data_IF_891302095850
#
_entry.id   IF_891302095850
#
_cell.length_a   1.000
_cell.length_b   1.000
_cell.length_c   1.000
_cell.angle_alpha   90.00
_cell.angle_beta   90.00
_cell.angle_gamma   90.00
#
_symmetry.space_group_name_H-M   'P 1'
#
loop_
_entity.id
_entity.type
_entity.pdbx_description
1 polymer ?
#
# COMPACT_ATOMS: atom_id res chain seq x y z
N UNK A 1 -16.60 -17.00 1.71
CA UNK A 1 -15.81 -16.16 2.38
C UNK A 1 -14.69 -15.76 2.64
N UNK A 2 -14.14 -16.55 2.69
CA UNK A 2 -12.54 -15.94 3.22
C UNK A 2 -11.86 -14.95 2.27
N UNK A 3 -12.10 -14.95 0.70
CA UNK A 3 -11.24 -13.88 0.08
C UNK A 3 -12.16 -13.10 0.86
N UNK A 4 -13.10 -12.38 0.78
CA UNK A 4 -13.94 -11.23 1.47
C UNK A 4 -13.08 -10.72 2.66
N UNK A 5 -12.89 -11.35 3.74
CA UNK A 5 -11.99 -11.25 4.71
C UNK A 5 -10.93 -10.90 4.36
N UNK A 6 -10.35 -11.22 3.50
CA UNK A 6 -9.05 -11.26 3.45
C UNK A 6 -8.75 -9.58 2.70
N UNK A 7 -9.66 -9.27 2.16
CA UNK A 7 -9.74 -7.72 1.38
C UNK A 7 -9.93 -6.48 2.10
N UNK A 8 -10.91 -7.14 2.81
CA UNK A 8 -11.58 -6.21 3.91
C UNK A 8 -10.66 -5.74 5.04
N UNK A 9 -9.50 -7.13 5.10
CA UNK A 9 -8.52 -7.13 6.37
C UNK A 9 -7.37 -5.84 5.81
N UNK A 10 -7.24 -5.97 4.91
CA UNK A 10 -6.34 -5.01 3.80
C UNK A 10 -6.40 -4.18 3.50
N UNK A 11 -7.89 -3.50 3.29
CA UNK A 11 -8.44 -1.78 2.53
C UNK A 11 -8.59 -1.60 4.48
N UNK A 12 -8.68 -2.40 5.67
CA UNK A 12 -8.95 -1.95 6.68
C UNK A 12 -7.35 -1.65 7.40
N UNK A 13 -6.70 -1.98 7.26
CA UNK A 13 -4.98 -1.92 7.41
C UNK A 13 -4.27 -0.52 6.86
N UNK A 14 -5.22 -0.61 5.79
CA UNK A 14 -4.30 1.00 4.92
C UNK A 14 -5.33 2.20 5.53
N UNK A 15 -6.49 2.10 5.51
CA UNK A 15 -7.59 2.98 5.89
C UNK A 15 -7.11 3.30 7.40
N UNK A 16 -6.43 2.70 8.37
CA UNK A 16 -6.09 2.64 9.93
C UNK A 16 -4.71 3.38 9.26
N UNK A 17 -3.50 2.73 8.71
CA UNK A 17 -2.75 3.39 8.38
C UNK A 17 -3.03 5.15 8.34
N UNK A 18 -3.67 5.45 7.08
CA UNK A 18 -3.91 6.66 6.52
C UNK A 18 -4.88 7.35 7.89
N UNK A 19 -5.18 7.06 8.71
CA UNK A 19 -5.87 7.90 9.66
C UNK A 19 -4.98 8.10 10.47
N UNK A 20 -3.97 7.24 11.15
CA UNK A 20 -3.08 7.09 11.74
C UNK A 20 -1.70 8.31 11.11
N UNK A 21 -1.71 8.78 10.43
CA UNK A 21 -1.02 9.26 9.60
C UNK A 21 -1.32 10.95 9.71
N UNK A 22 -2.86 11.39 8.88
CA UNK A 22 -3.42 12.36 9.58
C UNK A 22 -3.61 12.62 11.00
N UNK A 23 -3.90 12.07 11.94
CA UNK A 23 -3.77 12.00 12.99
C UNK A 23 -2.11 12.47 13.80
N UNK A 24 -0.97 11.94 13.32
CA UNK A 24 -0.05 12.46 13.33
C UNK A 24 0.72 13.95 12.66
N UNK A 25 0.43 14.08 11.24
CA UNK A 25 0.38 15.51 10.83
C UNK A 25 -0.17 16.65 11.99
N UNK A 26 -1.58 16.29 12.80
CA UNK A 26 -2.31 17.28 13.49
C UNK A 26 -1.82 17.58 14.66
N UNK A 27 -1.17 16.38 15.24
CA UNK A 27 -0.69 16.32 17.12
C UNK A 27 0.90 15.89 16.41
N UNK A 28 1.35 16.07 15.39
CA UNK A 28 2.79 15.46 15.80
C UNK A 28 3.28 15.74 14.94
N UNK A 29 3.45 16.78 13.93
CA UNK A 29 3.90 17.45 12.88
C UNK A 29 4.88 17.04 12.26
N UNK A 30 5.89 17.31 13.84
CA UNK A 30 7.56 17.11 13.65
C UNK A 30 8.12 15.94 13.57
N UNK A 31 7.33 14.81 14.39
CA UNK A 31 7.68 13.32 13.67
C UNK A 31 6.84 12.95 12.20
N UNK A 32 6.09 13.19 11.65
CA UNK A 32 5.74 13.36 10.61
C UNK A 32 7.14 13.83 9.11
N UNK A 33 7.15 14.65 9.80
CA UNK A 33 8.33 15.55 8.93
C UNK A 33 9.86 14.57 9.03
N UNK A 34 10.14 14.66 10.30
CA UNK A 34 11.02 13.48 10.22
C UNK A 34 11.07 12.09 9.98
N UNK A 35 9.78 11.34 9.74
CA UNK A 35 9.93 9.83 8.83
C UNK A 35 9.57 10.45 7.26
N UNK A 36 9.40 11.59 7.09
CA UNK A 36 9.29 11.58 5.09
C UNK A 36 10.93 11.85 5.21
N UNK A 37 11.51 13.10 5.88
CA UNK A 37 12.59 13.04 5.78
C UNK A 37 13.98 11.87 5.75
N UNK A 38 13.26 11.28 6.68
CA UNK A 38 14.11 9.95 6.38
C UNK A 38 14.28 9.08 5.39
N UNK A 39 12.56 9.04 5.13
CA UNK A 39 12.31 8.32 3.93
C UNK A 39 13.06 8.75 2.61
N UNK A 40 13.27 9.75 2.51
CA UNK A 40 13.76 10.56 1.39
C UNK A 40 14.99 10.56 1.27
N UNK A 41 15.82 10.48 2.72
CA UNK A 41 17.42 10.00 2.47
C UNK A 41 17.66 8.94 2.30
N UNK A 42 16.60 7.46 2.98
CA UNK A 42 16.93 6.77 2.32
C UNK A 42 16.57 6.64 0.74
N UNK A 43 15.71 6.88 0.38
CA UNK A 43 15.69 6.34 -1.19
C UNK A 43 16.56 7.04 -1.85
N UNK A 44 17.10 8.17 -1.45
CA UNK A 44 18.14 8.88 -2.10
C UNK A 44 19.61 8.34 -2.46
N UNK A 45 19.88 7.39 -0.85
CA UNK A 45 20.72 6.41 -0.94
C UNK A 45 20.72 5.43 -1.43
N UNK A 46 19.54 4.92 -2.29
CA UNK A 46 19.65 3.84 -3.11
C UNK A 46 19.81 4.37 -4.33
N UNK A 47 19.29 5.50 -4.91
CA UNK A 47 19.14 6.13 -6.50
C UNK A 47 20.86 6.45 -6.51
N UNK A 48 22.06 6.94 -5.69
CA UNK A 48 23.03 7.37 -5.54
C UNK A 48 24.05 6.62 -6.69
N UNK A 49 23.68 5.44 -7.13
CA UNK A 49 24.30 4.48 -8.13
C UNK A 49 24.32 5.19 -9.67
N UNK A 50 23.15 5.98 -9.67
CA UNK A 50 23.26 7.05 -11.22
C UNK A 50 23.81 8.31 -11.53
N UNK A 51 25.13 8.17 -11.75
CA UNK A 51 25.69 9.52 -11.61
C UNK A 51 25.03 10.47 -12.84
N UNK A 52 24.13 10.67 -13.87
CA UNK A 52 23.21 11.47 -14.54
C UNK A 52 21.93 11.93 -14.01
N UNK A 53 21.89 11.20 -12.17
CA UNK A 53 20.29 11.93 -11.37
C UNK A 53 18.90 11.54 -12.07
N UNK A 54 18.77 10.81 -13.44
CA UNK A 54 17.64 10.88 -13.86
C UNK A 54 16.76 9.56 -13.09
N UNK A 55 17.82 8.57 -12.50
CA UNK A 55 16.99 7.53 -11.64
C UNK A 55 16.28 8.10 -10.77
N UNK A 56 17.00 9.55 -9.71
CA UNK A 56 16.95 9.77 -8.03
C UNK A 56 15.79 10.58 -8.80
N UNK A 57 15.63 11.55 -10.19
CA UNK A 57 14.14 12.44 -10.20
C UNK A 57 13.17 11.61 -10.68
N UNK A 58 13.31 10.46 -10.92
CA UNK A 58 12.26 9.57 -11.59
C UNK A 58 11.35 9.15 -10.22
N UNK A 59 12.57 8.38 -9.45
CA UNK A 59 12.07 7.90 -8.46
C UNK A 59 11.25 8.88 -7.30
N UNK A 60 11.80 10.18 -6.90
CA UNK A 60 11.98 10.99 -5.78
C UNK A 60 10.36 11.67 -6.40
N UNK A 61 10.72 12.51 -7.69
CA UNK A 61 9.57 13.40 -7.79
C UNK A 61 8.38 13.38 -8.60
N UNK A 62 9.08 11.79 -9.61
CA UNK A 62 7.55 11.36 -10.60
C UNK A 62 7.23 10.19 -9.44
N UNK A 63 7.52 9.38 -9.21
CA UNK A 63 6.81 8.06 -8.86
C UNK A 63 6.72 8.32 -7.30
N UNK A 64 7.53 9.54 -6.50
CA UNK A 64 7.47 9.91 -4.77
C UNK A 64 7.40 8.44 -4.05
N UNK A 65 8.83 7.83 -4.22
CA UNK A 65 8.77 6.33 -3.22
C UNK A 65 8.89 6.58 -1.99
N UNK A 66 9.84 8.04 -1.58
CA UNK A 66 9.48 8.45 -0.12
C UNK A 66 8.24 8.51 0.92
N UNK A 67 7.21 8.70 -0.26
CA UNK A 67 5.98 8.86 0.25
C UNK A 67 5.60 7.46 1.05
N UNK A 68 5.79 6.35 -0.49
CA UNK A 68 5.55 4.74 -0.13
C UNK A 68 6.16 4.16 1.48
N UNK A 69 7.45 4.27 1.14
CA UNK A 69 8.30 4.19 2.48
C UNK A 69 7.72 4.54 3.75
N UNK A 70 7.01 5.89 4.01
CA UNK A 70 6.32 6.27 5.50
C UNK A 70 5.33 5.02 5.37
N UNK A 71 4.37 5.18 4.09
CA UNK A 71 3.54 4.44 4.51
C UNK A 71 3.21 2.97 4.78
N UNK A 72 3.80 2.29 3.83
CA UNK A 72 4.60 1.16 3.89
C UNK A 72 4.95 0.95 5.16
N UNK A 73 5.80 1.64 6.26
CA UNK A 73 6.16 1.38 7.62
C UNK A 73 5.19 1.64 8.40
N UNK A 74 4.11 2.48 8.19
CA UNK A 74 2.66 2.47 9.19
C UNK A 74 2.21 1.70 8.67
N UNK A 75 2.03 0.49 7.78
CA UNK A 75 1.55 -0.49 7.55
C UNK A 75 1.72 -1.82 8.01
N UNK A 76 3.05 -1.97 8.01
CA UNK A 76 3.86 -2.62 8.81
C UNK A 76 3.87 -2.73 9.89
N UNK A 77 3.60 -1.93 10.55
CA UNK A 77 3.66 -1.18 12.47
C UNK A 77 2.02 -1.80 12.60
N UNK A 78 1.28 -1.20 11.99
CA UNK A 78 -0.12 -1.55 11.72
C UNK A 78 -0.39 -3.05 11.68
N UNK A 79 -0.25 -3.63 10.77
CA UNK A 79 0.20 -4.84 10.19
C UNK A 79 0.97 -6.02 12.10
N UNK A 80 1.60 -5.43 12.36
CA UNK A 80 2.50 -6.10 13.52
C UNK A 80 1.59 -5.86 14.88
N UNK A 81 0.89 -4.79 14.91
CA UNK A 81 0.38 -4.75 16.07
C UNK A 81 -1.03 -5.28 15.88
N UNK A 82 -1.90 -5.39 15.35
CA UNK A 82 -2.67 -6.42 15.01
C UNK A 82 -2.73 -8.00 15.21
N UNK A 83 -1.42 -8.47 14.24
CA UNK A 83 -0.80 -9.41 14.05
C UNK A 83 -0.42 -10.32 15.97
N UNK A 84 -0.13 -9.18 16.79
CA UNK A 84 0.62 -9.69 18.31
C UNK A 84 -0.85 -9.67 18.99
N UNK A 85 -1.41 -8.60 18.68
CA UNK A 85 -3.20 -8.27 19.41
C UNK A 85 -3.63 -9.84 18.88
N UNK A 86 -3.78 -10.23 17.96
CA UNK A 86 -4.37 -11.89 17.82
C UNK A 86 -3.67 -12.76 18.20
N UNK A 87 -2.19 -12.79 18.36
CA UNK A 87 -1.73 -13.69 18.90
C UNK A 87 -1.76 -13.76 20.54
N UNK A 88 -1.81 -12.68 21.17
CA UNK A 88 -2.71 -13.14 22.60
C UNK A 88 -3.48 -13.42 22.90
N UNK A 89 -4.93 -13.99 21.98
CA UNK A 89 -5.81 -14.54 21.99
C UNK A 89 -5.71 -16.49 21.53
N UNK A 90 -4.46 -16.70 20.54
CA UNK A 90 -4.12 -17.69 20.23
C UNK A 90 -2.90 -18.55 20.73
N UNK A 91 -3.46 -19.61 20.86
CA UNK A 91 -2.02 -20.84 21.77
C UNK A 91 -0.60 -20.51 20.91
N UNK A 92 0.32 -21.31 21.43
CA UNK A 92 1.92 -20.46 21.44
C UNK A 92 2.50 -21.09 20.31
N UNK A 93 1.89 -22.17 19.36
CA UNK A 93 2.88 -23.23 18.32
C UNK A 93 2.80 -22.47 17.31
N UNK A 94 1.54 -21.74 16.48
CA UNK A 94 1.77 -21.17 15.45
C UNK A 94 2.14 -19.39 15.49
N UNK A 95 2.28 -19.11 16.35
CA UNK A 95 2.32 -17.55 16.21
C UNK A 95 3.35 -16.90 15.49
N UNK A 96 4.34 -17.76 15.35
CA UNK A 96 5.73 -17.07 14.83
C UNK A 96 6.34 -17.01 12.91
N UNK A 97 5.12 -18.02 12.84
CA UNK A 97 4.70 -18.51 11.14
C UNK A 97 4.14 -16.91 10.71
N UNK A 98 2.68 -17.14 11.68
CA UNK A 98 1.74 -16.36 11.00
C UNK A 98 2.06 -14.93 10.90
N UNK A 99 3.17 -13.93 11.65
CA UNK A 99 3.93 -13.29 12.12
C UNK A 99 4.72 -12.84 10.83
N UNK A 100 5.42 -13.50 10.08
CA UNK A 100 6.49 -13.19 9.25
C UNK A 100 5.80 -13.82 7.78
N UNK A 101 4.49 -14.33 7.53
CA UNK A 101 4.11 -14.30 6.61
C UNK A 101 2.97 -13.59 6.53
N UNK A 102 2.27 -12.27 7.94
CA UNK A 102 1.94 -11.74 7.71
C UNK A 102 2.42 -10.35 6.92
N UNK A 103 3.85 -10.38 7.55
CA UNK A 103 4.46 -8.79 6.78
C UNK A 103 5.72 -9.14 5.62
N UNK A 104 5.58 -10.45 4.96
CA UNK A 104 6.21 -10.34 3.73
C UNK A 104 5.07 -10.73 2.67
N UNK A 105 3.66 -10.84 3.07
CA UNK A 105 2.89 -10.44 2.50
C UNK A 105 2.50 -8.90 2.04
N UNK A 106 2.51 -8.22 2.78
CA UNK A 106 2.35 -6.91 2.66
C UNK A 106 3.26 -6.29 1.94
N UNK A 107 4.64 -6.77 2.47
CA UNK A 107 5.90 -6.48 1.79
C UNK A 107 5.22 -6.74 -0.03
N UNK A 108 5.46 -7.72 -0.12
CA UNK A 108 5.23 -8.56 -1.76
C UNK A 108 4.10 -7.71 -2.26
N UNK A 109 2.95 -7.54 -2.03
CA UNK A 109 1.95 -6.19 -2.37
C UNK A 109 2.53 -4.87 -2.83
N UNK A 110 3.13 -4.90 -1.53
CA UNK A 110 3.46 -2.85 -1.97
C UNK A 110 4.34 -2.89 -2.85
N UNK A 111 5.63 -3.64 -3.27
CA UNK A 111 7.25 -3.76 -3.61
C UNK A 111 6.30 -4.05 -5.71
N UNK A 112 5.17 -5.06 -4.95
CA UNK A 112 4.71 -5.48 -6.62
C UNK A 112 4.07 -4.61 -7.16
N UNK A 113 2.95 -3.86 -6.12
CA UNK A 113 2.29 -2.66 -6.66
C UNK A 113 3.02 -1.20 -7.52
N UNK A 114 4.06 -1.40 -6.34
CA UNK A 114 5.43 -0.17 -6.91
C UNK A 114 5.59 -0.45 -8.64
N UNK A 115 6.32 -1.85 -8.51
CA UNK A 115 6.68 -2.15 -9.74
C UNK A 115 5.66 -1.98 -10.93
N UNK A 116 4.49 -2.42 -10.49
CA UNK A 116 3.09 -2.04 -11.92
C UNK A 116 3.38 -0.80 -11.99
N UNK A 117 3.13 -0.05 -10.98
CA UNK A 117 2.75 1.81 -10.80
C UNK A 117 4.45 2.17 -11.96
N UNK A 118 5.69 1.73 -11.51
CA UNK A 118 6.82 2.21 -12.67
C UNK A 118 6.54 1.76 -14.13
N UNK A 119 6.27 0.03 -14.12
CA UNK A 119 5.96 -0.26 -15.49
C UNK A 119 5.03 0.41 -16.40
N UNK A 120 4.15 0.97 -15.64
CA UNK A 120 3.30 1.60 -16.28
C UNK A 120 2.96 2.51 -16.58
N UNK A 121 3.58 3.62 -15.52
CA UNK A 121 4.16 4.91 -16.07
C UNK A 121 5.44 5.06 -16.79
N UNK A 122 6.70 3.95 -17.12
CA UNK A 122 7.60 3.68 -18.51
C UNK A 122 6.37 3.78 -19.74
N UNK A 123 5.51 3.28 -19.58
CA UNK A 123 5.18 3.28 -21.00
C UNK A 123 3.46 4.00 -21.43
N UNK A 124 3.14 4.06 -20.16
CA UNK A 124 1.97 5.26 -20.29
C UNK A 124 1.52 6.37 -19.47
N UNK A 125 2.81 7.28 -18.89
CA UNK A 125 2.65 8.09 -18.13
C UNK A 125 1.37 8.87 -18.20
N UNK A 126 0.75 9.21 -19.23
CA UNK A 126 -0.68 10.23 -19.49
C UNK A 126 -1.72 9.02 -18.71
N UNK A 127 -1.45 7.98 -18.39
CA UNK A 127 -2.57 6.97 -17.93
C UNK A 127 -2.73 7.34 -15.87
N UNK A 128 -1.12 6.77 -15.83
CA UNK A 128 -1.08 7.03 -14.32
C UNK A 128 -1.63 8.42 -13.83
N UNK A 129 -1.14 9.59 -14.84
CA UNK A 129 -1.05 11.18 -14.16
C UNK A 129 -2.66 11.09 -14.01
N UNK A 130 -3.50 10.82 -15.02
CA UNK A 130 -4.95 10.79 -14.97
C UNK A 130 -5.73 9.68 -13.94
N UNK A 131 -4.84 8.46 -13.43
CA UNK A 131 -5.52 7.73 -12.29
C UNK A 131 -5.11 8.91 -10.85
N UNK A 132 -4.12 9.52 -10.74
CA UNK A 132 -3.66 10.28 -9.69
C UNK A 132 -4.95 11.48 -9.64
N UNK A 133 -5.02 12.46 -10.70
CA UNK A 133 -6.40 13.55 -10.64
C UNK A 133 -7.29 12.62 -10.53
N UNK A 134 -8.26 11.90 -10.85
CA UNK A 134 -9.35 11.20 -10.39
C UNK A 134 -9.19 11.37 -8.91
N UNK A 135 -8.01 10.00 -8.46
CA UNK A 135 -8.09 9.71 -7.24
C UNK A 135 -8.44 11.48 -5.75
N UNK A 136 -7.83 12.29 -6.68
CA UNK A 136 -7.14 13.86 -6.02
C UNK A 136 -8.63 14.43 -5.90
N UNK A 137 -9.53 14.25 -7.37
CA UNK A 137 -10.72 14.76 -7.48
C UNK A 137 -11.58 14.00 -6.65
N UNK A 138 -11.64 12.90 -6.64
CA UNK A 138 -12.57 11.98 -4.92
C UNK A 138 -12.33 12.67 -3.83
N UNK A 139 -10.47 12.27 -3.09
CA UNK A 139 -10.81 13.03 -2.04
C UNK A 139 -11.11 13.94 -1.76
N UNK A 140 -10.77 15.27 -2.73
CA UNK A 140 -11.19 16.46 -2.07
C UNK A 140 -12.44 17.07 -2.06
N UNK A 141 -13.32 15.99 -3.17
CA UNK A 141 -14.88 15.96 -3.11
C UNK A 141 -15.36 15.07 -1.50
N UNK A 142 -14.70 14.29 -1.17
CA UNK A 142 -14.70 13.56 -0.07
C UNK A 142 -14.21 14.33 1.47
N UNK A 143 -13.32 15.01 1.13
CA UNK A 143 -12.91 16.39 1.94
C UNK A 143 -14.17 17.74 2.57
N UNK A 144 -14.09 17.73 1.33
CA UNK A 144 -15.54 18.94 1.29
C UNK A 144 -16.91 18.47 1.68
N UNK A 145 -16.82 17.23 1.89
CA UNK A 145 -18.19 16.93 2.25
C UNK A 145 -18.13 16.59 3.72
N UNK A 146 -16.96 16.59 4.30
CA UNK A 146 -16.83 16.43 5.70
C UNK A 146 -16.31 17.60 6.56
N UNK A 147 -15.68 18.48 5.59
CA UNK A 147 -14.95 20.25 6.58
C UNK A 147 -15.45 20.88 4.81
N UNK A 148 -16.21 21.51 5.28
CA UNK A 148 -16.90 22.82 4.25
C UNK A 148 -15.55 23.88 4.33
N UNK A 149 -14.89 23.58 5.40
CA UNK A 149 -13.18 25.16 5.80
C UNK A 149 -11.89 24.60 5.40
N UNK A 150 -11.89 23.62 4.25
CA UNK A 150 -10.95 22.94 3.59
C UNK A 150 -9.83 22.50 4.09
N UNK A 151 -9.91 22.69 5.75
CA UNK A 151 -8.44 22.15 6.62
C UNK A 151 -8.13 21.04 5.95
N UNK A 152 -9.01 19.52 6.30
CA UNK A 152 -8.76 18.46 5.72
C UNK A 152 -8.56 18.25 4.59
N UNK A 153 -8.89 18.94 3.16
CA UNK A 153 -8.39 18.46 1.91
C UNK A 153 -6.83 19.16 2.18
N UNK A 154 -6.87 20.53 2.68
CA UNK A 154 -5.00 20.66 2.47
C UNK A 154 -4.10 19.82 3.42
N UNK A 155 -4.70 19.12 4.51
CA UNK A 155 -4.05 18.08 5.45
C UNK A 155 -4.01 17.07 4.24
N UNK A 156 -4.96 16.19 3.68
CA UNK A 156 -4.96 15.12 2.75
C UNK A 156 -4.10 15.54 1.64
N UNK A 157 -3.92 16.47 1.08
CA UNK A 157 -3.46 17.21 -0.27
C UNK A 157 -1.81 17.26 0.79
N UNK A 158 -1.41 17.52 1.68
CA UNK A 158 -0.18 17.60 1.55
C UNK A 158 0.72 16.24 2.34
N UNK A 159 0.01 15.44 2.46
CA UNK A 159 0.25 14.28 3.08
C UNK A 159 0.30 13.47 1.78
N UNK A 160 -0.23 13.53 0.22
CA UNK A 160 -0.14 13.07 -1.14
C UNK A 160 -1.14 12.03 -0.76
N UNK A 161 -2.40 12.23 -0.05
CA UNK A 161 -3.45 10.70 0.01
C UNK A 161 -3.75 10.16 -1.11
N UNK A 162 -4.39 11.01 -2.03
CA UNK A 162 -4.12 10.82 -3.29
C UNK A 162 -3.44 9.63 -3.91
N UNK A 163 -2.20 9.63 -4.03
CA UNK A 163 -0.99 8.66 -4.35
C UNK A 163 -1.47 7.43 -3.71
N UNK A 164 -1.63 7.26 -2.36
CA UNK A 164 -1.79 6.22 -1.35
C UNK A 164 -2.93 5.67 -1.82
N UNK A 165 -3.86 5.87 -2.46
CA UNK A 165 -5.50 5.81 -2.65
C UNK A 165 -5.02 4.73 -3.85
N UNK A 166 -4.18 5.37 -5.33
CA UNK A 166 -4.02 4.46 -6.06
C UNK A 166 -3.07 3.05 -6.14
N UNK A 167 -2.47 3.35 -4.94
CA UNK A 167 -0.93 2.52 -4.51
C UNK A 167 -2.36 1.45 -4.02
N UNK A 168 -3.37 1.60 -2.67
CA UNK A 168 -4.23 0.68 -2.35
C UNK A 168 -4.67 -0.01 -3.22
N UNK A 169 -5.72 1.04 -4.11
CA UNK A 169 -6.43 -0.28 -5.22
C UNK A 169 -5.33 -0.79 -6.45
N UNK A 170 -4.34 -0.44 -6.28
CA UNK A 170 -3.44 -1.56 -6.94
C UNK A 170 -3.07 -3.02 -6.49
N UNK A 171 -2.85 -2.63 -5.01
CA UNK A 171 -2.77 -3.97 -4.09
C UNK A 171 -3.76 -4.55 -3.54
N UNK A 172 -5.24 -3.85 -3.87
CA UNK A 172 -6.48 -4.84 -4.09
C UNK A 172 -6.68 -5.65 -5.11
N UNK A 173 -6.17 -5.00 -6.09
CA UNK A 173 -6.29 -5.65 -7.55
C UNK A 173 -5.44 -6.32 -7.56
N UNK A 174 -4.15 -6.94 -7.43
CA UNK A 174 -3.13 -7.63 -7.11
C UNK A 174 -3.55 -8.82 -6.14
N UNK A 175 -3.85 -8.49 -5.17
CA UNK A 175 -4.62 -9.39 -4.07
C UNK A 175 -6.01 -10.13 -4.47
N UNK A 176 -6.78 -9.48 -5.28
CA UNK A 176 -8.12 -10.09 -5.84
C UNK A 176 -7.33 -11.17 -7.09
N UNK A 177 -6.00 -10.30 -8.11
CA UNK A 177 -5.96 -11.51 -9.31
C UNK A 177 -5.67 -12.71 -8.57
N UNK A 178 -4.60 -12.41 -8.09
CA UNK A 178 -4.15 -13.54 -6.59
C UNK A 178 -4.76 -14.91 -6.38
N UNK A 179 -6.17 -14.20 -5.53
CA UNK A 179 -7.12 -14.92 -5.34
C UNK A 179 -7.67 -16.03 -6.18
N UNK A 180 -8.11 -15.58 -7.65
CA UNK A 180 -8.50 -15.66 -9.16
C UNK A 180 -7.96 -16.68 -9.23
N UNK A 181 -6.12 -16.75 -9.18
CA UNK A 181 -5.54 -17.48 -10.05
C UNK A 181 -5.31 -18.86 -9.43
N UNK A 182 -5.46 -18.83 -8.03
CA UNK A 182 -5.43 -20.04 -6.63
C UNK A 182 -6.48 -20.68 -6.71
N UNK A 183 -8.23 -19.98 -7.51
CA UNK A 183 -8.93 -20.64 -7.60
C UNK A 183 -9.55 -21.41 -8.57
N UNK A 184 -9.02 -20.71 -9.63
CA UNK A 184 -8.58 -21.15 -11.10
C UNK A 184 -7.39 -22.56 -10.96
N UNK A 185 -6.56 -23.11 -10.38
CA UNK A 185 -5.59 -23.83 -10.45
C UNK A 185 -6.26 -24.59 -9.64
N UNK A 186 -6.79 -24.37 -8.21
CA UNK A 186 -7.49 -25.60 -7.43
C UNK A 186 -8.83 -26.25 -8.24
N UNK A 187 -9.61 -25.75 -9.55
CA UNK A 187 -10.37 -25.90 -10.02
C UNK A 187 -9.65 -27.20 -11.30
N UNK A 188 -8.89 -26.92 -11.97
CA UNK A 188 -7.98 -27.53 -12.63
C UNK A 188 -6.89 -28.59 -12.13
N UNK A 189 -6.55 -28.52 -10.94
CA UNK A 189 -6.34 -29.89 -10.15
C UNK A 189 -7.45 -30.93 -10.09
N UNK A 190 -8.56 -30.68 -9.98
CA UNK A 190 -9.59 -31.44 -8.87
C UNK A 190 -10.34 -32.27 -10.69
N UNK A 191 -9.97 -31.35 -11.55
CA UNK A 191 -10.22 -32.12 -13.24
C UNK A 191 -8.96 -32.94 -13.81
N UNK A 192 -7.83 -33.32 -13.60
CA UNK A 192 -6.83 -34.00 -13.75
C UNK A 192 -6.92 -35.20 -12.49
N UNK A 193 -7.35 -34.98 -11.36
CA UNK A 193 -7.62 -35.96 -10.71
C UNK A 193 -8.77 -37.10 -10.86
N UNK A 194 -9.95 -36.44 -11.47
CA UNK A 194 -11.22 -37.20 -12.07
C UNK A 194 -10.71 -38.03 -13.50
N UNK A 195 -9.50 -37.52 -14.37
CA UNK A 195 -9.52 -37.91 -15.15
C UNK A 195 -8.48 -39.17 -15.05
N UNK A 196 -7.71 -38.89 -14.19
CA UNK A 196 -6.58 -40.64 -13.94
C UNK A 196 -7.57 -41.46 -13.02
N UNK A 197 -8.70 -41.25 -12.70
CA UNK A 197 -9.33 -42.13 -11.92
C UNK A 197 -9.84 -43.35 -13.17
N UNK A 198 -10.33 -42.97 -14.40
CA UNK A 198 -11.09 -43.71 -14.85
C UNK A 198 -9.95 -44.26 -15.88
#
# INVERSE_FOLDING_TARGET
MHVMRYVMSRIFVFWLSVAILVYGWFFHTQLVNGGYGASEAFVRSLTRVDETGKTETVVLHILHLDDLVVIGAIMLVVTLLLTAARNLTLGSGERRMTVVRAIAHVLVLLLLSYAVLAVVWWYDAPLINALFDASRRLIGRAAAAIDPLGRLELVLRSLNVSRHLVVACLMLALALAWEILKWMGRGARARLTTQSAE
#
